data_IF_107565399513
#
_entry.id   IF_107565399513
#
_cell.length_a   1.000
_cell.length_b   1.000
_cell.length_c   1.000
_cell.angle_alpha   90.00
_cell.angle_beta   90.00
_cell.angle_gamma   90.00
#
_symmetry.space_group_name_H-M   'P 1'
#
loop_
_entity.id
_entity.type
_entity.pdbx_description
1 polymer ?
#
# COMPACT_ATOMS: atom_id res chain seq x y z
N UNK A 1 -39.16 -24.98 -47.31
CA UNK A 1 -38.06 -23.85 -45.97
C UNK A 1 -39.10 -23.12 -44.99
N UNK A 2 -38.38 -23.52 -43.90
CA UNK A 2 -38.59 -22.15 -42.48
C UNK A 2 -37.91 -23.05 -41.67
N UNK A 3 -36.38 -22.80 -41.59
CA UNK A 3 -35.57 -23.33 -40.33
C UNK A 3 -34.88 -21.75 -40.08
N UNK A 4 -35.96 -21.11 -39.17
CA UNK A 4 -35.45 -19.44 -38.71
C UNK A 4 -36.01 -18.68 -37.55
N UNK A 5 -36.63 -19.59 -36.75
CA UNK A 5 -37.20 -19.25 -35.43
C UNK A 5 -36.37 -19.69 -34.34
N UNK A 6 -35.92 -20.82 -34.52
CA UNK A 6 -34.97 -21.60 -32.93
C UNK A 6 -33.60 -20.85 -32.84
N UNK A 7 -33.02 -20.95 -34.36
CA UNK A 7 -31.31 -20.64 -34.18
C UNK A 7 -30.95 -18.55 -33.57
N UNK A 8 -32.04 -17.66 -33.80
CA UNK A 8 -32.63 -16.48 -33.29
C UNK A 8 -32.82 -16.79 -31.85
N UNK A 9 -33.62 -17.46 -31.52
CA UNK A 9 -33.89 -17.44 -29.61
C UNK A 9 -32.65 -17.98 -29.06
N UNK A 10 -31.83 -18.76 -29.49
CA UNK A 10 -30.57 -19.78 -28.75
C UNK A 10 -29.24 -18.62 -29.31
N UNK A 11 -29.10 -18.01 -30.16
CA UNK A 11 -28.15 -16.81 -30.10
C UNK A 11 -28.78 -15.18 -29.00
N UNK A 12 -29.56 -15.58 -28.70
CA UNK A 12 -30.41 -14.51 -27.55
C UNK A 12 -30.05 -14.97 -26.65
N UNK A 13 -30.29 -16.12 -26.47
CA UNK A 13 -30.35 -16.97 -24.62
C UNK A 13 -28.75 -17.03 -24.57
N UNK A 14 -27.95 -17.43 -25.63
CA UNK A 14 -26.58 -17.55 -25.32
C UNK A 14 -25.72 -15.72 -25.35
N UNK A 15 -26.61 -15.15 -26.17
CA UNK A 15 -25.41 -14.15 -25.80
C UNK A 15 -25.48 -13.37 -24.52
N UNK A 16 -26.86 -13.30 -23.94
CA UNK A 16 -27.82 -12.84 -22.40
C UNK A 16 -27.11 -13.66 -21.58
N UNK A 17 -26.77 -14.81 -21.61
CA UNK A 17 -25.68 -15.94 -20.89
C UNK A 17 -24.05 -15.04 -20.67
N UNK A 18 -23.27 -14.93 -21.74
CA UNK A 18 -22.17 -14.56 -21.88
C UNK A 18 -21.95 -13.12 -21.06
N UNK A 19 -23.03 -12.06 -21.39
CA UNK A 19 -23.14 -10.93 -21.10
C UNK A 19 -23.23 -10.66 -19.75
N UNK A 20 -24.02 -11.61 -18.94
CA UNK A 20 -24.21 -11.52 -17.77
C UNK A 20 -23.16 -12.40 -16.83
N UNK A 21 -22.59 -13.55 -17.08
CA UNK A 21 -20.76 -13.74 -16.90
C UNK A 21 -19.98 -12.79 -16.72
N UNK A 22 -20.01 -12.06 -18.31
CA UNK A 22 -18.90 -10.91 -17.91
C UNK A 22 -19.30 -9.85 -16.93
N UNK A 23 -20.49 -9.45 -16.55
CA UNK A 23 -21.28 -8.35 -15.55
C UNK A 23 -20.46 -9.06 -14.45
N UNK A 24 -20.70 -10.28 -14.16
CA UNK A 24 -20.84 -11.05 -12.56
C UNK A 24 -19.07 -11.00 -12.62
N UNK A 25 -18.18 -10.95 -13.50
CA UNK A 25 -16.91 -11.26 -13.64
C UNK A 25 -16.42 -9.74 -13.45
N UNK A 26 -16.33 -8.94 -14.01
CA UNK A 26 -16.56 -7.25 -13.84
C UNK A 26 -16.98 -6.99 -12.17
N UNK A 27 -18.49 -7.16 -11.87
CA UNK A 27 -18.40 -6.95 -10.11
C UNK A 27 -17.56 -7.67 -9.32
N UNK A 28 -17.24 -8.87 -9.34
CA UNK A 28 -16.16 -9.88 -8.83
C UNK A 28 -15.01 -9.44 -8.65
N UNK A 29 -14.15 -8.36 -10.22
CA UNK A 29 -12.59 -7.74 -10.06
C UNK A 29 -12.94 -6.47 -9.22
N UNK A 30 -13.87 -5.77 -9.11
CA UNK A 30 -14.29 -4.64 -8.42
C UNK A 30 -14.44 -4.81 -7.09
N UNK A 31 -15.02 -5.80 -6.57
CA UNK A 31 -14.93 -6.43 -5.24
C UNK A 31 -13.58 -6.10 -4.91
N UNK A 32 -13.12 -7.25 -5.59
CA UNK A 32 -11.51 -7.84 -5.11
C UNK A 32 -10.60 -6.27 -4.85
N UNK A 33 -10.82 -5.32 -5.82
CA UNK A 33 -10.20 -4.21 -5.82
C UNK A 33 -10.40 -3.46 -4.93
N UNK A 34 -11.49 -2.88 -4.32
CA UNK A 34 -12.59 -2.52 -3.56
C UNK A 34 -11.43 -2.98 -2.16
N UNK A 35 -11.54 -4.38 -1.76
CA UNK A 35 -10.83 -4.87 -1.22
C UNK A 35 -9.69 -4.81 -0.39
N UNK A 36 -8.73 -4.60 -1.57
CA UNK A 36 -7.52 -4.32 -1.81
C UNK A 36 -7.02 -2.73 -1.13
N UNK A 37 -8.10 -1.91 -1.74
CA UNK A 37 -7.81 -0.14 -1.47
C UNK A 37 -8.12 -0.19 -0.11
N UNK A 38 -8.80 -0.64 0.33
CA UNK A 38 -9.49 -0.34 1.77
C UNK A 38 -8.42 -1.28 2.69
N UNK A 39 -7.73 -1.96 2.77
CA UNK A 39 -6.44 -2.88 3.41
C UNK A 39 -5.67 -1.84 3.34
N UNK A 40 -5.17 -1.55 1.80
CA UNK A 40 -4.02 -0.81 1.84
C UNK A 40 -4.59 0.92 2.75
N UNK A 41 -5.32 1.42 2.67
CA UNK A 41 -5.97 2.41 3.13
C UNK A 41 -5.47 2.57 5.01
N UNK A 42 -6.24 1.14 5.34
CA UNK A 42 -6.14 0.85 7.15
C UNK A 42 -4.30 0.65 7.56
N UNK A 43 -3.45 0.45 6.22
CA UNK A 43 -2.23 -0.30 6.66
C UNK A 43 -1.29 1.04 6.24
N UNK A 44 -2.25 2.25 5.46
CA UNK A 44 -1.83 3.58 5.86
C UNK A 44 -1.59 4.59 7.16
N UNK A 45 -3.15 4.60 7.51
CA UNK A 45 -3.12 4.92 8.68
C UNK A 45 -2.71 4.32 10.04
N UNK A 46 -1.56 3.05 9.76
CA UNK A 46 -1.14 2.50 10.63
C UNK A 46 0.51 3.57 10.45
N UNK A 47 0.66 4.76 10.04
CA UNK A 47 2.10 4.64 10.07
C UNK A 47 2.21 6.12 10.36
N UNK A 48 3.02 6.12 11.39
CA UNK A 48 3.25 7.57 12.05
C UNK A 48 4.75 8.01 11.23
N UNK A 49 4.68 9.43 11.03
CA UNK A 49 6.03 9.97 10.85
C UNK A 49 6.56 10.33 11.74
N UNK A 50 7.62 10.02 12.21
CA UNK A 50 8.57 10.45 13.20
C UNK A 50 9.82 10.96 12.77
N UNK A 51 10.49 12.13 13.79
CA UNK A 51 11.44 12.85 13.13
C UNK A 51 12.20 12.68 14.88
N UNK A 52 13.71 12.63 14.20
CA UNK A 52 14.43 12.35 15.68
C UNK A 52 15.97 12.72 15.18
N UNK A 53 16.19 14.05 16.10
CA UNK A 53 17.42 15.29 16.15
C UNK A 53 18.27 14.85 17.15
N UNK A 54 19.44 14.91 16.90
CA UNK A 54 20.62 14.72 17.70
C UNK A 54 21.46 15.58 17.39
N UNK A 55 22.06 16.40 18.61
CA UNK A 55 22.98 17.30 18.43
C UNK A 55 24.28 16.75 19.17
N UNK A 56 25.30 16.89 18.37
CA UNK A 56 26.67 16.65 19.18
C UNK A 56 27.25 18.18 19.90
N UNK A 57 27.20 17.47 21.16
CA UNK A 57 27.40 18.82 21.95
C UNK A 57 28.67 18.72 22.32
N UNK A 58 29.59 17.96 22.27
CA UNK A 58 30.81 16.99 22.92
C UNK A 58 31.82 17.86 21.71
N UNK A 59 33.33 18.00 22.12
CA UNK A 59 34.17 18.09 21.23
C UNK A 59 35.07 16.87 20.34
N UNK A 60 34.02 16.00 20.02
CA UNK A 60 34.80 15.10 19.46
C UNK A 60 33.77 14.56 18.51
N UNK A 61 33.85 13.62 17.40
CA UNK A 61 33.35 12.91 15.90
C UNK A 61 32.84 11.80 16.69
N UNK A 62 31.38 12.21 17.04
CA UNK A 62 30.69 10.61 17.20
C UNK A 62 30.52 9.83 15.71
N UNK A 63 30.19 8.77 15.81
CA UNK A 63 29.39 7.22 15.08
C UNK A 63 28.35 7.09 15.50
N UNK A 64 27.20 8.01 14.30
CA UNK A 64 25.89 7.50 14.80
C UNK A 64 25.61 6.42 13.28
N UNK A 65 24.47 5.46 14.14
CA UNK A 65 23.40 4.58 13.61
C UNK A 65 22.45 4.21 13.95
N UNK A 66 21.58 5.13 12.90
CA UNK A 66 20.10 5.46 13.03
C UNK A 66 19.15 4.47 12.27
N UNK A 67 18.35 3.32 13.12
CA UNK A 67 17.54 2.47 12.47
C UNK A 67 16.11 2.15 13.50
N UNK A 68 14.96 2.24 12.24
CA UNK A 68 13.42 1.75 12.72
C UNK A 68 13.61 0.39 11.94
N UNK A 69 12.10 0.09 12.42
CA UNK A 69 11.84 -1.13 11.80
C UNK A 69 11.86 -1.16 10.30
N UNK A 70 11.03 -0.40 9.55
CA UNK A 70 11.54 -0.04 8.21
C UNK A 70 12.25 0.81 7.66
N UNK A 71 12.88 1.35 7.97
CA UNK A 71 14.44 1.96 7.72
C UNK A 71 15.43 1.90 8.49
N UNK A 72 16.88 1.24 7.97
CA UNK A 72 17.97 1.29 8.57
C UNK A 72 19.20 1.82 7.49
N UNK A 73 19.23 3.37 7.92
CA UNK A 73 20.64 4.40 7.66
C UNK A 73 21.93 3.48 7.91
N UNK A 74 22.67 3.78 7.24
CA UNK A 74 24.15 3.84 7.38
C UNK A 74 24.57 4.50 8.53
N UNK A 75 25.62 4.12 8.74
CA UNK A 75 26.50 4.99 9.53
C UNK A 75 26.87 6.24 9.18
N UNK A 76 26.85 7.22 9.79
CA UNK A 76 27.10 8.56 9.54
C UNK A 76 28.41 8.65 10.68
N UNK A 77 29.02 10.18 10.31
CA UNK A 77 29.73 10.65 11.44
C UNK A 77 28.98 12.23 11.79
N UNK A 78 29.24 12.13 12.92
CA UNK A 78 28.70 13.95 13.52
C UNK A 78 30.05 14.44 14.21
N UNK A 79 30.19 15.76 13.63
CA UNK A 79 31.16 16.32 13.77
C UNK A 79 30.67 17.17 15.09
N UNK A 80 31.67 17.81 16.09
CA UNK A 80 31.64 18.84 17.25
C UNK A 80 30.15 19.81 16.76
N UNK A 81 28.99 19.67 17.56
CA UNK A 81 28.34 21.00 17.77
C UNK A 81 27.32 20.78 15.79
N UNK A 82 27.40 19.83 15.29
CA UNK A 82 27.08 19.43 14.23
C UNK A 82 25.35 18.54 14.67
N UNK A 83 24.09 19.13 13.69
CA UNK A 83 22.97 18.21 13.79
C UNK A 83 22.98 17.17 13.16
N UNK A 84 22.21 16.67 13.73
CA UNK A 84 21.63 15.30 12.18
C UNK A 84 20.27 15.35 12.43
N UNK A 85 19.17 15.52 11.83
CA UNK A 85 18.04 14.71 11.46
C UNK A 85 17.68 13.73 10.92
N UNK A 86 16.43 12.90 11.24
CA UNK A 86 16.12 11.55 10.91
C UNK A 86 15.04 11.22 10.81
N UNK A 87 14.00 11.48 9.52
CA UNK A 87 12.73 11.02 9.33
C UNK A 87 12.53 9.96 9.14
N UNK A 88 11.57 9.38 10.03
CA UNK A 88 11.38 7.58 9.70
C UNK A 88 9.64 7.81 9.44
N UNK A 89 9.39 6.61 8.55
CA UNK A 89 7.86 5.45 9.22
C UNK A 89 8.06 4.61 10.14
N UNK A 90 6.84 4.77 11.26
CA UNK A 90 7.17 3.58 12.08
C UNK A 90 5.19 2.83 12.07
N UNK A 91 5.30 1.69 12.39
CA UNK A 91 3.70 1.38 12.80
C UNK A 91 3.50 1.61 14.06
N UNK A 92 2.33 1.96 14.07
CA UNK A 92 1.62 2.61 15.43
C UNK A 92 1.14 1.39 15.60
N UNK A 93 1.64 0.69 16.55
CA UNK A 93 1.32 -0.60 17.35
C UNK A 93 0.17 -0.73 18.11
N UNK A 94 -0.28 0.47 18.48
CA UNK A 94 -1.41 0.65 19.60
C UNK A 94 -0.75 0.43 20.84
N UNK A 95 -0.77 1.54 21.82
CA UNK A 95 -0.21 1.04 23.07
C UNK A 95 -2.16 0.37 23.77
N UNK A 96 -1.74 -0.69 23.12
CA UNK A 96 -3.32 -1.39 24.00
C UNK A 96 -2.44 -2.69 24.10
#
# INVERSE_FOLDING_TARGET
MKALPFVLAFNKVVGSSTSVMLTVSKSFLLLVIATLTIRESDARKRRILNEVTVINNVGRNLKLRCQSILTDLRDQWLEPEEKFSFTFYDFDRGCN
#
